data_IF_662896439282
#
_entry.id   IF_662896439282
#
_cell.length_a   1.000
_cell.length_b   1.000
_cell.length_c   1.000
_cell.angle_alpha   90.00
_cell.angle_beta   90.00
_cell.angle_gamma   90.00
#
_symmetry.space_group_name_H-M   'P 1'
#
loop_
_entity.id
_entity.type
_entity.pdbx_description
1 polymer ?
#
# COMPACT_ATOMS: atom_id res chain seq x y z
N UNK A 1 9.29 25.73 47.11
CA UNK A 1 7.78 25.35 45.47
C UNK A 1 8.60 25.65 45.21
N UNK A 2 8.58 24.39 43.91
CA UNK A 2 8.64 24.58 42.23
C UNK A 2 7.55 25.00 41.69
N UNK A 3 7.16 25.89 41.02
CA UNK A 3 6.24 26.09 40.05
C UNK A 3 5.89 24.53 39.34
N UNK A 4 4.62 24.24 38.93
CA UNK A 4 3.89 23.35 38.38
C UNK A 4 4.05 23.26 36.82
N UNK A 5 4.24 22.00 36.61
CA UNK A 5 4.08 21.71 35.03
C UNK A 5 2.89 22.23 34.43
N UNK A 6 2.75 23.39 33.66
CA UNK A 6 1.11 23.94 32.83
C UNK A 6 1.85 23.11 31.66
N UNK A 7 0.29 22.32 31.18
CA UNK A 7 0.08 21.54 30.14
C UNK A 7 -0.04 22.43 29.03
N UNK A 8 0.89 22.27 28.25
CA UNK A 8 1.00 22.89 26.90
C UNK A 8 -0.08 22.64 25.71
N UNK A 9 -1.66 22.53 26.01
CA UNK A 9 -2.44 22.20 25.42
C UNK A 9 -2.33 23.46 24.27
N UNK A 10 -1.20 23.40 23.16
CA UNK A 10 -1.45 24.47 22.48
C UNK A 10 -2.62 24.31 21.46
N UNK A 11 -3.37 25.56 21.40
CA UNK A 11 -4.73 25.49 20.79
C UNK A 11 -4.83 25.12 19.62
N UNK A 12 -4.73 24.31 19.48
CA UNK A 12 -4.36 23.59 18.01
C UNK A 12 -5.91 24.60 17.00
N UNK A 13 -5.84 25.05 15.81
CA UNK A 13 -6.96 26.39 15.75
C UNK A 13 -6.59 26.25 14.34
N UNK A 14 -6.16 25.32 13.37
CA UNK A 14 -6.02 25.44 11.88
C UNK A 14 -6.07 23.96 11.17
N UNK A 15 -6.16 23.77 9.98
CA UNK A 15 -5.75 22.47 8.96
C UNK A 15 -4.80 21.68 9.38
N UNK A 16 -3.36 22.60 9.54
CA UNK A 16 -2.16 22.05 9.61
C UNK A 16 -2.31 21.54 10.91
N UNK A 17 -2.47 21.72 11.76
CA UNK A 17 -2.66 21.51 13.52
C UNK A 17 -3.01 20.30 13.39
N UNK A 18 -4.41 20.47 12.90
CA UNK A 18 -5.32 18.97 12.93
C UNK A 18 -4.67 18.05 11.83
N UNK A 19 -3.89 18.24 10.99
CA UNK A 19 -3.00 16.97 10.62
C UNK A 19 -2.19 16.67 10.75
N UNK A 20 -1.29 17.56 11.81
CA UNK A 20 -0.21 17.44 12.40
C UNK A 20 -0.63 16.45 13.75
N UNK A 21 -1.75 16.75 14.51
CA UNK A 21 -2.82 15.88 15.76
C UNK A 21 -2.84 14.25 14.79
N UNK A 22 -2.87 14.31 13.72
CA UNK A 22 -4.02 12.57 13.14
C UNK A 22 -2.48 12.10 12.77
N UNK A 23 -0.99 12.64 12.73
CA UNK A 23 -0.12 12.43 12.46
C UNK A 23 0.29 11.82 14.42
N UNK A 24 0.17 12.43 14.99
CA UNK A 24 0.41 12.20 16.31
C UNK A 24 -0.57 11.00 17.58
N UNK A 25 -1.79 11.24 16.63
CA UNK A 25 -2.11 9.75 17.06
C UNK A 25 -2.13 8.36 15.86
N UNK A 26 -1.25 8.73 14.72
CA UNK A 26 -1.17 7.70 14.11
C UNK A 26 0.25 6.73 15.08
N UNK A 27 0.90 7.57 15.92
CA UNK A 27 2.04 7.41 16.44
C UNK A 27 1.72 5.87 17.10
N UNK A 28 0.27 6.49 18.17
CA UNK A 28 0.02 5.27 19.37
C UNK A 28 -0.32 4.48 18.39
N UNK A 29 -0.78 3.96 17.61
CA UNK A 29 -0.95 2.58 16.39
C UNK A 29 -0.12 1.29 17.13
N UNK A 30 -0.28 0.49 17.59
CA UNK A 30 0.85 -0.58 17.50
C UNK A 30 0.88 -1.48 16.26
N UNK A 31 2.30 -2.02 16.04
CA UNK A 31 2.22 -2.28 14.75
C UNK A 31 3.24 -1.54 13.87
N UNK A 32 3.22 -2.17 12.40
CA UNK A 32 3.69 -1.83 11.32
C UNK A 32 2.84 -0.68 10.69
N UNK A 33 1.78 -0.88 10.72
CA UNK A 33 0.26 0.07 10.14
C UNK A 33 0.10 0.85 10.78
N UNK A 34 0.68 2.02 11.51
CA UNK A 34 0.63 3.84 12.07
C UNK A 34 -0.79 4.32 11.46
N UNK A 35 -2.10 4.25 11.71
CA UNK A 35 -3.57 5.31 10.98
C UNK A 35 -3.46 5.89 12.51
N UNK A 36 -4.05 7.13 11.69
CA UNK A 36 -3.95 8.04 13.26
C UNK A 36 -5.61 9.22 11.84
N UNK A 37 -7.10 9.52 13.13
CA UNK A 37 -7.70 10.07 12.69
C UNK A 37 -8.15 11.43 13.31
N UNK A 38 -8.74 12.01 12.73
CA UNK A 38 -9.09 13.27 14.09
C UNK A 38 -10.32 13.71 13.47
N UNK A 39 -11.48 13.95 13.91
CA UNK A 39 -12.88 14.93 13.55
C UNK A 39 -13.11 15.91 13.79
N UNK A 40 -13.76 16.91 13.19
CA UNK A 40 -13.45 18.02 13.86
C UNK A 40 -14.25 19.41 13.63
N UNK A 41 -14.75 20.11 13.80
CA UNK A 41 -15.85 21.27 12.80
C UNK A 41 -15.52 21.98 13.78
N UNK A 42 -15.00 22.86 12.65
CA UNK A 42 -14.24 24.44 12.36
C UNK A 42 -12.89 24.14 13.64
N UNK A 43 -13.12 24.88 14.97
CA UNK A 43 -11.59 24.83 15.48
C UNK A 43 -11.39 23.92 16.58
N UNK A 44 -13.01 22.56 16.63
CA UNK A 44 -12.69 22.08 18.06
C UNK A 44 -12.68 20.38 17.24
N UNK A 45 -11.62 19.76 17.93
CA UNK A 45 -11.53 18.18 17.89
C UNK A 45 -13.15 17.67 18.17
N UNK A 46 -13.85 17.16 17.60
CA UNK A 46 -14.74 16.14 18.22
C UNK A 46 -14.58 14.85 18.66
N UNK A 47 -13.70 14.44 18.09
CA UNK A 47 -13.30 12.83 18.44
C UNK A 47 -11.95 12.29 17.89
N UNK A 48 -10.73 11.92 18.68
CA UNK A 48 -9.77 10.92 17.50
C UNK A 48 -9.68 9.50 17.79
N UNK A 49 -8.87 9.13 16.96
CA UNK A 49 -8.91 7.65 17.16
C UNK A 49 -7.57 7.28 16.38
N UNK A 50 -6.79 6.53 16.95
CA UNK A 50 -5.63 5.53 16.08
C UNK A 50 -5.93 4.15 15.59
N UNK A 51 -5.04 3.39 14.92
CA UNK A 51 -5.40 2.30 14.68
C UNK A 51 -4.94 1.06 15.96
N UNK A 52 -6.15 0.07 16.24
CA UNK A 52 -5.81 -0.99 17.24
C UNK A 52 -6.45 0.04 18.41
N UNK A 53 -6.51 1.10 18.65
CA UNK A 53 -7.26 1.61 19.86
C UNK A 53 -8.46 1.24 20.77
N UNK A 54 -9.25 0.67 19.81
CA UNK A 54 -10.16 -0.82 19.98
C UNK A 54 -9.87 -1.78 18.91
N UNK A 55 -9.59 -2.88 20.14
CA UNK A 55 -9.34 -4.21 18.98
C UNK A 55 -9.88 -4.52 17.49
N UNK A 56 -9.25 -4.77 16.23
CA UNK A 56 -10.11 -4.87 15.45
C UNK A 56 -10.12 -3.83 14.54
N UNK A 57 -10.40 -3.03 14.94
CA UNK A 57 -10.85 -1.35 14.01
C UNK A 57 -9.43 -0.32 13.57
N UNK A 58 -10.32 0.44 12.69
CA UNK A 58 -9.18 1.67 12.43
C UNK A 58 -9.57 2.45 12.78
N UNK A 59 -8.51 3.37 12.55
CA UNK A 59 -8.63 4.50 13.09
C UNK A 59 -10.30 5.89 12.66
N UNK A 60 -10.48 5.43 11.66
CA UNK A 60 -11.46 6.09 11.55
C UNK A 60 -12.59 5.86 12.17
N UNK A 61 -13.11 4.20 11.61
CA UNK A 61 -13.29 3.51 12.82
C UNK A 61 -14.07 4.28 14.52
N UNK A 62 -12.99 3.95 14.94
CA UNK A 62 -12.88 4.46 16.20
C UNK A 62 -12.82 5.83 16.32
N UNK A 63 -12.60 6.96 15.69
CA UNK A 63 -13.19 8.15 15.98
C UNK A 63 -14.64 8.16 15.41
N UNK A 64 -15.16 7.84 14.58
CA UNK A 64 -16.78 7.79 13.99
C UNK A 64 -17.27 7.03 15.60
N UNK A 65 -16.81 6.15 16.18
CA UNK A 65 -17.76 5.18 17.18
C UNK A 65 -17.68 5.94 18.49
N UNK A 66 -16.15 6.54 18.94
CA UNK A 66 -16.39 7.27 19.85
C UNK A 66 -18.03 9.07 19.55
N UNK A 67 -17.38 9.42 18.85
CA UNK A 67 -18.44 10.77 18.48
C UNK A 67 -19.84 10.34 18.43
N UNK A 68 -19.89 9.11 17.76
CA UNK A 68 -21.55 8.42 17.81
C UNK A 68 -21.87 8.11 19.72
N UNK A 69 -21.22 7.11 20.75
CA UNK A 69 -21.01 7.13 21.97
C UNK A 69 -21.24 8.53 22.67
N UNK A 70 -20.24 9.69 22.44
CA UNK A 70 -20.95 10.90 23.02
C UNK A 70 -22.29 11.63 22.01
N UNK A 71 -22.56 11.01 21.42
CA UNK A 71 -24.00 11.50 21.20
C UNK A 71 -23.80 13.03 19.91
N UNK A 72 -22.32 12.87 19.25
CA UNK A 72 -22.09 14.25 18.92
C UNK A 72 -22.64 13.98 16.66
N UNK A 73 -23.30 14.47 16.54
CA UNK A 73 -23.66 15.01 15.48
C UNK A 73 -22.71 15.10 14.54
N UNK A 74 -21.95 14.52 13.52
CA UNK A 74 -20.94 14.66 12.56
C UNK A 74 -21.41 15.31 11.48
N UNK A 75 -22.50 15.62 11.00
CA UNK A 75 -23.15 16.77 9.60
C UNK A 75 -21.95 17.62 9.78
N UNK A 76 -21.69 17.79 8.89
CA UNK A 76 -20.64 19.22 8.49
C UNK A 76 -19.57 19.22 9.21
N UNK A 77 -18.94 18.21 9.51
CA UNK A 77 -17.75 17.96 10.36
C UNK A 77 -16.12 17.94 9.29
N UNK A 78 -15.50 17.90 9.39
CA UNK A 78 -13.65 17.31 8.56
C UNK A 78 -13.41 16.21 9.58
N UNK A 79 -12.44 15.48 8.37
CA UNK A 79 -12.13 14.34 9.22
C UNK A 79 -10.60 14.68 8.43
N UNK A 80 -9.59 14.45 9.77
CA UNK A 80 -8.40 14.55 8.94
C UNK A 80 -7.62 12.93 9.41
N UNK A 81 -7.27 12.27 8.44
CA UNK A 81 -7.08 10.63 8.42
C UNK A 81 -5.49 11.14 7.63
N UNK A 82 -4.31 9.72 8.44
CA UNK A 82 -3.17 9.72 7.66
C UNK A 82 -3.12 9.12 6.56
N UNK A 83 -4.06 8.10 6.66
CA UNK A 83 -3.87 7.12 4.82
C UNK A 83 -5.03 7.30 4.51
N UNK A 84 -5.60 6.99 3.22
CA UNK A 84 -6.55 6.81 2.67
C UNK A 84 -7.57 5.71 3.34
N UNK A 85 -8.73 6.35 3.71
CA UNK A 85 -9.89 5.30 4.08
C UNK A 85 -10.37 4.10 3.62
N UNK A 86 -10.31 3.22 3.82
CA UNK A 86 -10.52 2.09 2.91
C UNK A 86 -11.65 1.61 2.44
N UNK A 87 -11.83 1.56 1.02
CA UNK A 87 -13.58 1.59 0.17
C UNK A 87 -13.77 0.13 -0.15
N UNK A 88 -12.97 -1.09 0.78
CA UNK A 88 -13.31 -2.28 0.42
C UNK A 88 -13.80 -2.45 2.23
N UNK A 89 -13.62 -3.80 2.56
CA UNK A 89 -13.56 -4.89 3.50
C UNK A 89 -12.79 -6.15 3.36
N UNK A 90 -11.98 -6.47 3.83
CA UNK A 90 -11.48 -7.65 3.95
C UNK A 90 -12.58 -9.01 4.61
N UNK A 91 -12.92 -8.19 5.78
CA UNK A 91 -14.19 -9.23 6.58
C UNK A 91 -15.33 -9.15 6.23
N UNK A 92 -16.36 -10.04 5.57
CA UNK A 92 -17.50 -9.69 5.22
C UNK A 92 -18.72 -9.14 6.10
N UNK A 93 -18.37 -8.99 7.03
CA UNK A 93 -18.59 -8.43 8.22
C UNK A 93 -18.54 -6.88 8.83
N UNK A 94 -17.47 -6.25 8.23
CA UNK A 94 -17.41 -4.94 8.48
C UNK A 94 -17.18 -4.18 7.28
N UNK A 95 -17.86 -2.89 8.13
CA UNK A 95 -18.23 -1.56 6.56
C UNK A 95 -17.05 -1.08 6.48
N UNK A 96 -16.49 -0.58 5.00
CA UNK A 96 -15.43 0.33 5.16
C UNK A 96 -15.54 1.54 5.21
N UNK A 97 -14.67 1.98 5.82
CA UNK A 97 -14.31 3.70 6.22
C UNK A 97 -15.04 4.32 5.34
N UNK A 98 -14.67 4.50 4.23
CA UNK A 98 -14.98 5.37 3.15
C UNK A 98 -16.89 5.31 3.26
N UNK A 99 -17.31 4.58 3.54
CA UNK A 99 -18.64 4.41 3.65
C UNK A 99 -19.07 4.65 4.88
N UNK A 100 -18.59 4.30 6.10
CA UNK A 100 -19.01 4.92 7.35
C UNK A 100 -18.82 6.41 7.78
N UNK A 101 -17.74 6.81 6.52
CA UNK A 101 -17.54 8.23 6.60
C UNK A 101 -18.43 9.23 6.03
N UNK A 102 -19.40 8.59 4.83
CA UNK A 102 -20.15 9.53 4.39
C UNK A 102 -21.68 9.50 4.95
N UNK A 103 -21.91 7.67 5.20
CA UNK A 103 -23.30 7.77 5.81
C UNK A 103 -23.06 9.22 7.44
N UNK A 104 -21.97 9.25 8.17
CA UNK A 104 -21.81 10.40 9.35
C UNK A 104 -21.88 11.46 8.79
N UNK A 105 -22.43 12.22 7.32
CA UNK A 105 -22.41 13.09 7.16
C UNK A 105 -20.79 14.43 7.14
N UNK A 106 -19.64 13.54 7.12
CA UNK A 106 -18.58 14.49 6.89
C UNK A 106 -18.50 14.74 5.67
N UNK A 107 -18.43 16.30 5.68
CA UNK A 107 -18.40 16.70 3.92
C UNK A 107 -17.35 17.31 3.25
N UNK A 108 -16.17 17.32 4.41
CA UNK A 108 -14.68 17.37 4.02
C UNK A 108 -13.53 15.99 4.73
N UNK A 109 -12.60 15.61 3.94
CA UNK A 109 -11.61 14.56 4.15
C UNK A 109 -10.29 15.17 3.98
N UNK A 110 -9.17 15.56 4.73
CA UNK A 110 -8.38 15.33 4.71
C UNK A 110 -7.25 14.36 4.82
N UNK A 111 -6.33 13.86 3.37
CA UNK A 111 -5.94 13.06 3.62
C UNK A 111 -4.16 13.04 3.69
N UNK A 112 -3.42 12.37 4.33
CA UNK A 112 -1.70 12.65 4.65
C UNK A 112 -1.60 11.58 3.13
N UNK A 113 -1.96 10.21 2.98
CA UNK A 113 -1.22 9.35 2.22
C UNK A 113 -2.06 8.58 1.52
N UNK A 114 -1.78 8.35 0.60
CA UNK A 114 -2.78 7.39 -0.46
C UNK A 114 -2.77 5.66 -0.38
N UNK A 115 -3.43 4.83 -0.27
CA UNK A 115 -3.11 3.75 0.56
C UNK A 115 -1.86 3.00 -0.61
N UNK A 116 -1.07 2.60 0.05
CA UNK A 116 -0.27 1.96 -1.34
C UNK A 116 -0.72 0.54 -1.76
N UNK A 117 -1.74 0.12 -0.80
CA UNK A 117 -2.15 -1.17 -1.66
C UNK A 117 -3.13 -0.79 -2.77
N UNK A 118 -2.54 -1.67 -3.78
CA UNK A 118 -3.77 -1.19 -4.97
C UNK A 118 -4.83 -2.08 -5.21
N UNK A 119 -5.05 -2.59 -4.22
CA UNK A 119 -6.87 -3.03 -3.85
C UNK A 119 -7.44 -2.36 -3.54
N UNK A 120 -6.93 -0.76 -2.52
CA UNK A 120 -7.45 0.55 -1.47
C UNK A 120 -7.39 1.28 -2.44
N UNK A 121 -5.98 1.79 -3.25
CA UNK A 121 -5.14 3.28 -3.60
C UNK A 121 -6.40 4.43 -4.70
N UNK A 122 -7.06 4.90 -4.19
CA UNK A 122 -7.31 5.86 -4.97
C UNK A 122 -9.15 5.26 -4.88
N UNK A 123 -9.84 4.09 -4.39
CA UNK A 123 -11.07 3.64 -4.31
C UNK A 123 -11.82 4.29 -3.29
N UNK A 124 -11.20 4.59 -1.68
CA UNK A 124 -11.50 5.27 -0.94
C UNK A 124 -11.68 6.50 -1.53
N UNK A 125 -10.74 7.14 -1.36
CA UNK A 125 -10.93 8.89 -2.42
C UNK A 125 -11.77 8.59 -3.49
N UNK A 126 -11.93 7.64 -4.21
CA UNK A 126 -13.33 8.13 -5.36
C UNK A 126 -14.50 7.73 -4.90
N UNK A 127 -14.42 6.83 -3.67
CA UNK A 127 -15.98 6.65 -3.19
C UNK A 127 -16.74 7.69 -2.56
N UNK A 128 -15.64 8.23 -1.62
CA UNK A 128 -15.82 9.52 -1.09
C UNK A 128 -16.65 10.95 -1.70
N UNK A 129 -15.32 10.97 -2.62
CA UNK A 129 -15.64 11.89 -3.55
C UNK A 129 -17.44 11.91 -4.27
N UNK A 130 -17.57 10.73 -5.04
CA UNK A 130 -18.58 10.46 -5.42
C UNK A 130 -20.35 10.93 -4.85
N UNK A 131 -19.69 10.23 -3.42
CA UNK A 131 -20.70 10.93 -2.73
C UNK A 131 -21.31 12.11 -1.81
N UNK A 132 -20.08 13.22 -2.69
CA UNK A 132 -20.28 14.37 -2.36
C UNK A 132 -19.23 14.97 -0.90
N UNK A 133 -18.36 14.21 -0.87
CA UNK A 133 -17.19 14.36 0.32
C UNK A 133 -16.19 14.99 -0.42
N UNK A 134 -16.08 16.68 0.15
CA UNK A 134 -15.13 16.72 -0.15
C UNK A 134 -13.29 16.31 0.13
N UNK A 135 -12.24 16.30 -0.83
CA UNK A 135 -11.12 15.78 -0.28
C UNK A 135 -10.32 16.98 -0.65
N UNK A 136 -8.97 17.05 0.81
CA UNK A 136 -7.97 17.56 0.49
C UNK A 136 -6.86 16.91 1.18
N UNK A 137 -5.38 17.59 0.30
CA UNK A 137 -4.51 16.54 0.70
C UNK A 137 -3.61 16.95 2.23
N UNK A 138 -3.13 16.41 3.41
CA UNK A 138 -2.31 17.27 3.79
C UNK A 138 -1.39 17.96 3.10
N UNK A 139 -0.68 19.22 3.81
CA UNK A 139 0.22 19.87 3.62
C UNK A 139 1.87 19.14 3.20
N UNK A 140 2.82 19.71 2.77
CA UNK A 140 3.49 18.60 1.64
C UNK A 140 4.47 18.11 2.74
N UNK A 141 4.78 18.63 3.77
CA UNK A 141 5.63 18.47 5.19
C UNK A 141 5.12 17.49 5.62
N UNK A 142 4.17 17.73 6.11
CA UNK A 142 2.90 16.39 6.76
C UNK A 142 3.23 15.20 6.01
N UNK A 143 2.55 15.21 4.70
CA UNK A 143 2.66 14.20 4.05
C UNK A 143 3.88 13.31 3.94
N UNK A 144 5.53 13.77 4.25
CA UNK A 144 6.64 13.30 4.36
C UNK A 144 6.59 12.60 5.64
N UNK A 145 5.97 13.23 6.48
CA UNK A 145 6.08 12.86 8.07
C UNK A 145 4.85 11.89 7.93
N UNK A 146 3.69 11.98 7.67
CA UNK A 146 2.53 11.01 7.43
C UNK A 146 3.42 9.47 7.09
N UNK A 147 4.04 9.50 5.48
CA UNK A 147 4.85 8.00 5.07
C UNK A 147 5.91 7.84 5.94
N UNK A 148 7.01 8.44 6.46
CA UNK A 148 7.53 7.94 7.29
C UNK A 148 7.17 6.91 8.69
N UNK A 149 6.07 7.87 9.35
CA UNK A 149 5.36 7.10 10.12
C UNK A 149 4.86 5.27 9.60
N UNK A 150 4.20 5.04 8.53
CA UNK A 150 3.52 4.23 8.09
C UNK A 150 5.04 3.31 6.77
N UNK A 151 6.22 3.74 6.65
CA UNK A 151 7.39 3.15 6.13
C UNK A 151 7.23 1.39 5.84
N UNK A 152 7.67 1.06 6.87
CA UNK A 152 7.23 -0.81 7.25
C UNK A 152 5.82 -1.53 6.48
N UNK A 153 4.45 -0.52 6.41
CA UNK A 153 3.53 -1.17 5.76
C UNK A 153 3.34 -0.88 4.24
N UNK A 154 4.06 0.24 3.98
CA UNK A 154 4.82 0.62 2.43
C UNK A 154 5.38 -0.53 1.63
N UNK A 155 6.37 -1.18 2.62
CA UNK A 155 7.63 -1.84 2.15
C UNK A 155 6.53 -3.40 2.23
N UNK A 156 5.86 -3.31 2.61
CA UNK A 156 4.87 -4.62 2.33
C UNK A 156 4.02 -4.68 0.76
N UNK A 157 4.40 -3.52 0.22
CA UNK A 157 3.32 -3.43 -0.81
C UNK A 157 4.50 -3.79 -2.07
N UNK A 158 5.84 -3.75 -1.85
CA UNK A 158 6.91 -3.56 -2.83
C UNK A 158 8.06 -4.74 -2.75
N UNK A 159 7.47 -5.41 -1.86
CA UNK A 159 8.42 -6.79 -0.75
C UNK A 159 7.05 -8.05 -0.99
N UNK A 160 7.70 -9.04 -1.27
CA UNK A 160 7.06 -10.55 -0.98
C UNK A 160 7.91 -11.11 -0.50
N UNK A 161 7.37 -12.15 0.03
CA UNK A 161 8.13 -12.92 0.91
C UNK A 161 8.01 -14.56 0.94
N UNK A 162 8.78 -15.51 0.99
CA UNK A 162 8.17 -16.33 0.68
C UNK A 162 9.00 -17.96 -0.50
N UNK A 163 9.33 -18.77 -0.15
CA UNK A 163 9.62 -19.72 -1.21
C UNK A 163 8.49 -19.98 -2.69
N UNK A 164 7.26 -19.85 -2.29
CA UNK A 164 6.55 -19.70 -3.58
C UNK A 164 5.25 -19.15 -2.54
N UNK A 165 4.88 -17.88 -3.19
CA UNK A 165 3.54 -16.73 -3.05
C UNK A 165 2.85 -16.38 -4.46
N UNK A 166 2.25 -15.26 -4.18
CA UNK A 166 1.95 -14.16 -5.10
C UNK A 166 1.55 -12.75 -4.59
N UNK A 167 1.26 -11.73 -5.54
CA UNK A 167 1.00 -10.72 -5.30
C UNK A 167 0.59 -9.65 -6.27
N UNK A 168 -0.48 -8.60 -6.03
CA UNK A 168 -0.94 -7.79 -7.12
C UNK A 168 -0.47 -6.05 -6.01
N UNK A 169 0.15 -6.11 -7.53
CA UNK A 169 0.79 -4.38 -7.38
C UNK A 169 1.00 -3.50 -8.65
N UNK A 170 0.66 -2.27 -8.19
CA UNK A 170 0.32 -1.04 -9.14
C UNK A 170 2.28 -0.72 -10.03
N UNK A 171 2.50 -1.14 -11.10
CA UNK A 171 3.85 -1.30 -11.80
C UNK A 171 4.23 0.36 -12.28
N UNK A 172 3.02 1.20 -11.96
CA UNK A 172 3.72 2.65 -12.21
C UNK A 172 3.57 3.06 -10.46
N UNK A 173 3.37 2.85 -9.51
CA UNK A 173 4.12 3.08 -8.78
C UNK A 173 5.60 2.69 -8.02
N UNK A 174 6.37 3.88 -7.59
CA UNK A 174 7.49 3.13 -7.24
C UNK A 174 8.16 3.22 -8.42
N UNK A 175 8.19 3.32 -9.42
CA UNK A 175 9.22 3.43 -10.61
C UNK A 175 8.96 1.33 -11.17
N UNK A 176 7.66 0.75 -10.62
CA UNK A 176 7.79 -0.11 -10.99
C UNK A 176 8.45 -1.37 -9.76
N UNK A 177 9.05 -0.61 -9.08
CA UNK A 177 10.03 -1.75 -8.49
C UNK A 177 9.12 -2.62 -7.31
N UNK A 178 9.80 -3.31 -7.39
CA UNK A 178 8.74 -4.92 -6.27
C UNK A 178 10.18 -6.08 -6.15
N UNK A 179 9.92 -6.58 -4.97
CA UNK A 179 11.74 -6.86 -4.27
C UNK A 179 10.71 -8.60 -4.10
N UNK A 180 11.41 -9.52 -4.26
CA UNK A 180 11.34 -11.04 -3.36
C UNK A 180 12.56 -11.40 -2.65
N UNK A 181 11.99 -11.89 -1.56
CA UNK A 181 13.19 -12.46 -0.69
C UNK A 181 12.58 -13.75 0.06
N UNK A 182 13.16 -14.62 0.22
CA UNK A 182 13.06 -16.27 0.99
C UNK A 182 12.57 -15.34 2.05
N UNK A 183 12.76 -14.93 3.12
CA UNK A 183 12.50 -14.35 4.15
C UNK A 183 12.95 -12.92 4.71
N UNK A 184 11.57 -12.63 5.67
CA UNK A 184 11.77 -10.76 6.43
C UNK A 184 13.00 -10.75 6.71
N UNK A 185 14.52 -11.43 7.22
CA UNK A 185 15.43 -11.22 7.22
C UNK A 185 16.25 -9.86 6.27
N UNK A 186 16.80 -8.89 7.11
CA UNK A 186 18.21 -7.93 5.71
C UNK A 186 18.78 -8.77 5.28
N UNK A 187 19.36 -9.99 5.36
CA UNK A 187 20.47 -10.52 5.04
C UNK A 187 19.70 -12.06 4.01
N UNK A 188 18.44 -11.81 3.86
CA UNK A 188 18.08 -13.40 3.52
C UNK A 188 18.11 -13.04 1.85
N UNK A 189 18.29 -14.24 1.07
CA UNK A 189 18.04 -14.03 -0.36
C UNK A 189 17.21 -13.14 -1.29
N UNK A 190 17.23 -11.92 -2.48
CA UNK A 190 16.52 -11.75 -2.60
C UNK A 190 16.67 -11.12 -3.82
N UNK A 191 15.41 -10.83 -4.63
CA UNK A 191 15.80 -10.63 -6.05
C UNK A 191 14.87 -9.28 -5.96
N UNK A 192 15.45 -7.96 -6.63
CA UNK A 192 14.99 -6.50 -7.17
C UNK A 192 14.15 -7.19 -8.26
N UNK A 193 13.25 -6.49 -9.04
CA UNK A 193 12.44 -6.21 -10.09
C UNK A 193 11.72 -5.28 -10.60
N UNK A 194 11.93 -4.93 -11.84
CA UNK A 194 10.82 -3.83 -12.04
C UNK A 194 10.11 -4.15 -13.19
N UNK A 195 8.86 -3.64 -13.31
CA UNK A 195 7.92 -3.64 -14.02
C UNK A 195 7.11 -2.11 -14.71
N UNK A 196 7.15 -2.82 -16.22
CA UNK A 196 6.70 -1.69 -16.94
C UNK A 196 5.40 -1.66 -18.14
N UNK A 197 4.78 -0.79 -18.25
CA UNK A 197 3.85 -1.02 -19.41
C UNK A 197 4.27 -1.69 -20.80
N UNK A 198 3.28 -2.66 -21.16
CA UNK A 198 3.38 -3.06 -22.74
C UNK A 198 1.97 -3.13 -22.99
N UNK A 199 1.09 -3.16 -22.36
CA UNK A 199 -0.41 -3.15 -22.90
C UNK A 199 -1.28 -4.18 -22.21
N UNK A 200 -2.27 -4.38 -22.48
CA UNK A 200 -3.03 -5.23 -21.32
C UNK A 200 -3.20 -6.98 -21.89
N UNK A 201 -1.99 -7.38 -22.45
CA UNK A 201 -1.60 -8.62 -23.33
C UNK A 201 -0.50 -8.96 -22.28
N UNK A 202 0.32 -8.00 -22.06
CA UNK A 202 1.82 -8.26 -21.33
C UNK A 202 2.29 -7.22 -21.16
N UNK A 203 3.32 -7.31 -20.15
CA UNK A 203 3.99 -6.71 -19.49
C UNK A 203 5.73 -6.79 -19.56
N UNK A 204 6.53 -5.62 -19.48
CA UNK A 204 7.94 -5.63 -19.33
C UNK A 204 8.27 -5.70 -18.07
N UNK A 205 9.19 -6.74 -17.68
CA UNK A 205 10.34 -7.07 -16.49
C UNK A 205 11.28 -7.09 -16.55
N UNK A 206 12.04 -6.64 -15.54
CA UNK A 206 13.45 -6.39 -15.79
C UNK A 206 13.72 -7.13 -14.38
N UNK A 207 14.88 -7.58 -14.41
CA UNK A 207 15.75 -8.01 -13.51
C UNK A 207 16.44 -6.72 -13.18
N UNK A 208 16.61 -6.49 -11.85
CA UNK A 208 17.44 -5.26 -11.03
C UNK A 208 18.74 -5.44 -10.94
N UNK A 209 19.30 -4.33 -10.78
CA UNK A 209 21.46 -4.96 -10.79
C UNK A 209 21.61 -5.62 -9.65
N UNK A 210 22.57 -6.95 -9.81
CA UNK A 210 23.10 -7.62 -10.74
C UNK A 210 22.15 -8.22 -11.77
N UNK A 211 21.14 -8.89 -11.25
CA UNK A 211 19.99 -9.69 -11.84
C UNK A 211 20.04 -9.70 -13.29
N UNK A 212 19.65 -10.66 -13.82
CA UNK A 212 18.94 -10.79 -15.97
C UNK A 212 17.77 -11.53 -15.67
N UNK A 213 16.79 -11.29 -16.48
CA UNK A 213 15.70 -11.75 -16.76
C UNK A 213 15.74 -12.50 -18.49
N UNK A 214 14.76 -13.86 -18.59
CA UNK A 214 14.53 -14.42 -19.54
C UNK A 214 12.54 -14.83 -19.89
N UNK A 215 12.32 -14.76 -20.60
CA UNK A 215 11.01 -15.46 -20.98
C UNK A 215 11.15 -16.76 -21.12
N UNK A 216 10.66 -17.60 -20.38
CA UNK A 216 10.25 -19.19 -20.63
C UNK A 216 9.34 -19.48 -21.65
N UNK A 217 9.49 -19.31 -22.45
CA UNK A 217 8.58 -19.35 -24.19
C UNK A 217 7.98 -20.93 -24.02
N UNK A 218 6.34 -20.72 -23.63
CA UNK A 218 5.56 -21.92 -23.95
C UNK A 218 5.40 -22.30 -22.80
N UNK A 219 6.10 -22.18 -21.53
CA UNK A 219 5.72 -22.30 -20.40
C UNK A 219 4.52 -21.72 -19.64
N UNK A 220 3.84 -22.70 -19.04
CA UNK A 220 2.65 -22.13 -18.52
C UNK A 220 2.36 -22.19 -16.86
N UNK A 221 3.29 -23.39 -16.66
CA UNK A 221 3.11 -23.86 -14.89
C UNK A 221 4.56 -23.98 -14.90
N UNK A 222 5.05 -23.62 -13.13
CA UNK A 222 6.42 -23.79 -12.68
C UNK A 222 7.36 -24.90 -13.59
N UNK A 223 6.37 -26.21 -13.38
CA UNK A 223 6.77 -27.67 -13.38
C UNK A 223 7.25 -27.89 -14.64
N UNK A 224 6.93 -26.78 -16.21
CA UNK A 224 7.20 -27.12 -17.39
C UNK A 224 8.74 -26.69 -17.47
N UNK A 225 9.46 -25.91 -16.29
CA UNK A 225 11.12 -25.18 -16.36
C UNK A 225 11.47 -26.13 -15.39
N UNK A 226 12.34 -27.42 -16.22
CA UNK A 226 13.61 -27.86 -15.19
C UNK A 226 14.38 -27.27 -14.66
N UNK A 227 15.18 -26.78 -15.51
CA UNK A 227 16.20 -25.85 -15.68
C UNK A 227 16.03 -24.59 -16.20
N UNK A 228 15.91 -24.17 -15.13
CA UNK A 228 16.07 -22.11 -15.64
C UNK A 228 17.58 -21.78 -15.95
N UNK A 229 18.60 -22.21 -15.64
CA UNK A 229 20.21 -21.87 -16.11
C UNK A 229 19.57 -21.86 -17.88
N UNK A 230 19.47 -22.82 -18.48
CA UNK A 230 19.22 -23.16 -19.92
C UNK A 230 18.19 -22.20 -20.60
N UNK A 231 17.66 -20.92 -19.96
CA UNK A 231 16.74 -20.26 -20.58
C UNK A 231 18.09 -18.96 -21.28
N UNK A 232 16.87 -18.28 -22.28
CA UNK A 232 17.89 -17.48 -22.81
C UNK A 232 17.49 -16.06 -22.17
N UNK A 233 18.82 -15.37 -21.62
CA UNK A 233 18.60 -14.17 -20.76
C UNK A 233 19.84 -13.17 -21.85
N UNK A 234 19.48 -13.09 -22.85
CA UNK A 234 19.95 -11.95 -23.80
C UNK A 234 19.12 -10.45 -23.94
N UNK A 235 18.04 -10.90 -23.27
CA UNK A 235 17.27 -9.56 -23.20
C UNK A 235 17.54 -9.16 -21.67
N UNK A 236 17.15 -8.04 -21.77
CA UNK A 236 17.16 -6.86 -20.46
C UNK A 236 15.81 -6.64 -20.15
N UNK A 237 15.25 -6.51 -20.83
CA UNK A 237 13.34 -6.60 -20.25
C UNK A 237 12.81 -7.44 -21.71
N UNK A 238 12.54 -8.79 -21.33
CA UNK A 238 11.86 -9.81 -21.76
C UNK A 238 10.05 -8.74 -21.79
N UNK A 239 8.69 -8.95 -22.91
CA UNK A 239 7.62 -8.77 -22.67
C UNK A 239 7.10 -10.02 -22.56
N UNK A 240 6.45 -10.24 -21.15
CA UNK A 240 6.04 -11.18 -20.09
C UNK A 240 4.53 -11.43 -20.60
N UNK A 241 3.90 -12.09 -21.61
CA UNK A 241 2.51 -12.15 -21.75
C UNK A 241 1.67 -12.44 -20.67
N UNK A 242 0.61 -12.41 -20.23
CA UNK A 242 -0.37 -13.22 -19.62
C UNK A 242 -0.65 -14.45 -19.61
N UNK A 243 0.00 -15.17 -18.35
CA UNK A 243 0.03 -16.69 -18.49
C UNK A 243 1.14 -17.09 -18.36
N UNK A 244 2.34 -16.26 -18.89
CA UNK A 244 4.00 -16.51 -19.51
C UNK A 244 4.48 -16.65 -17.65
N UNK A 245 5.62 -17.29 -17.84
CA UNK A 245 6.67 -16.91 -16.74
C UNK A 245 7.51 -16.46 -17.80
N UNK A 246 8.01 -15.28 -16.21
CA UNK A 246 9.66 -14.32 -16.68
C UNK A 246 10.38 -15.19 -15.55
N UNK A 247 11.87 -15.30 -16.02
CA UNK A 247 12.45 -16.25 -15.08
C UNK A 247 13.55 -14.67 -14.78
N UNK A 248 14.22 -14.50 -13.15
CA UNK A 248 15.09 -14.11 -12.88
C UNK A 248 15.77 -14.46 -12.12
N UNK A 249 17.33 -14.19 -12.53
CA UNK A 249 18.60 -14.61 -11.96
C UNK A 249 19.23 -14.12 -11.24
N UNK A 250 19.51 -13.98 -10.23
CA UNK A 250 20.47 -13.43 -9.36
C UNK A 250 22.03 -14.69 -8.69
N UNK A 251 22.88 -13.85 -7.98
CA UNK A 251 24.15 -14.60 -7.41
C UNK A 251 23.27 -15.84 -6.51
N UNK A 252 22.11 -15.71 -6.21
CA UNK A 252 21.63 -16.42 -5.02
C UNK A 252 20.61 -17.51 -5.38
N UNK A 253 20.69 -17.50 -7.04
CA UNK A 253 19.71 -18.35 -7.72
C UNK A 253 18.35 -17.57 -8.65
N UNK A 254 17.40 -18.28 -8.79
CA UNK A 254 16.44 -17.83 -9.84
C UNK A 254 14.85 -17.74 -8.98
N UNK A 255 14.35 -16.90 -9.75
CA UNK A 255 12.69 -16.61 -9.04
C UNK A 255 11.81 -16.63 -10.49
N UNK A 256 10.92 -17.39 -10.53
CA UNK A 256 10.30 -18.02 -11.68
C UNK A 256 9.10 -17.41 -11.12
N UNK A 257 8.21 -16.23 -12.20
CA UNK A 257 7.62 -15.29 -11.74
C UNK A 257 6.54 -15.51 -13.08
N UNK A 258 5.32 -15.97 -12.31
CA UNK A 258 3.96 -16.24 -13.19
C UNK A 258 2.81 -14.70 -14.10
N UNK A 259 3.02 -14.06 -14.91
CA UNK A 259 1.76 -13.31 -14.79
C UNK A 259 0.53 -13.38 -14.86
N UNK A 260 -0.09 -13.67 -14.22
CA UNK A 260 -1.50 -13.93 -14.26
C UNK A 260 -2.44 -12.91 -14.48
N UNK A 261 -2.45 -11.72 -14.14
CA UNK A 261 -3.56 -10.69 -14.96
C UNK A 261 -2.86 -9.67 -14.89
N UNK A 262 -3.06 -8.46 -16.08
CA UNK A 262 -2.59 -7.34 -16.07
C UNK A 262 -3.93 -6.96 -16.40
N UNK A 263 -3.91 -5.04 -15.30
CA UNK A 263 -5.05 -3.90 -16.22
C UNK A 263 -4.22 -2.88 -16.18
N UNK A 264 -4.03 -2.99 -17.46
CA UNK A 264 -3.30 -1.47 -18.32
C UNK A 264 -3.87 -0.36 -17.82
N UNK A 265 -3.59 0.79 -18.05
CA UNK A 265 -3.41 2.05 -17.87
C UNK A 265 -4.74 2.23 -18.78
N UNK A 266 -5.72 2.78 -18.47
CA UNK A 266 -7.07 3.28 -19.51
C UNK A 266 -6.67 3.97 -20.48
N UNK A 267 -7.40 3.84 -21.61
CA UNK A 267 -7.04 4.44 -22.59
C UNK A 267 -7.77 6.24 -22.86
N UNK A 268 -6.95 7.27 -23.41
CA UNK A 268 -7.37 8.45 -22.87
C UNK A 268 -8.51 9.18 -22.20
N UNK A 269 -8.17 9.25 -20.62
CA UNK A 269 -9.52 10.14 -19.80
C UNK A 269 -10.31 8.94 -19.11
N UNK A 270 -10.05 7.38 -18.92
CA UNK A 270 -10.48 6.39 -18.54
C UNK A 270 -10.29 6.29 -17.15
N UNK A 271 -10.65 5.72 -16.20
CA UNK A 271 -10.55 5.71 -14.59
C UNK A 271 -10.21 4.24 -14.21
N UNK A 272 -9.55 3.20 -15.37
CA UNK A 272 -8.60 1.78 -15.15
C UNK A 272 -7.87 1.90 -14.06
N UNK A 273 -8.04 1.10 -13.43
CA UNK A 273 -6.50 0.83 -12.03
C UNK A 273 -5.48 -0.20 -13.36
N UNK A 274 -4.21 0.70 -12.41
CA UNK A 274 -3.23 -0.10 -13.27
C UNK A 274 -2.64 -0.98 -12.19
N UNK A 275 -2.38 -2.23 -12.34
CA UNK A 275 -2.11 -3.19 -11.67
C UNK A 275 -1.24 -4.50 -12.31
N UNK A 276 -0.36 -5.17 -11.79
CA UNK A 276 0.36 -6.28 -12.26
C UNK A 276 0.16 -7.69 -11.37
N UNK A 277 -0.78 -8.35 -11.39
CA UNK A 277 -0.89 -9.77 -10.63
C UNK A 277 -0.03 -10.57 -11.08
N UNK A 278 1.22 -11.52 -9.84
CA UNK A 278 2.26 -12.49 -10.39
C UNK A 278 1.58 -13.55 -9.50
N UNK A 279 2.18 -14.83 -9.68
CA UNK A 279 2.72 -15.90 -8.76
C UNK A 279 4.26 -15.90 -8.77
N UNK A 280 4.76 -16.40 -7.86
CA UNK A 280 6.62 -16.59 -7.08
C UNK A 280 6.61 -18.00 -6.97
N UNK A 281 7.88 -18.52 -7.49
CA UNK A 281 8.69 -19.38 -6.91
C UNK A 281 10.05 -19.18 -7.33
N UNK A 282 10.35 -19.24 -5.91
CA UNK A 282 12.38 -19.11 -5.65
C UNK A 282 12.66 -20.47 -6.00
N UNK A 283 13.83 -20.67 -6.73
CA UNK A 283 15.07 -21.78 -6.76
C UNK A 283 16.17 -21.22 -6.43
N UNK A 284 16.68 -21.54 -5.78
CA UNK A 284 18.47 -21.05 -4.46
C UNK A 284 19.38 -22.10 -5.26
N UNK A 285 20.33 -21.47 -6.10
CA UNK A 285 21.71 -21.58 -6.25
C UNK A 285 21.88 -23.29 -5.41
N UNK A 286 22.24 -24.16 -6.22
CA UNK A 286 23.34 -25.14 -4.76
C UNK A 286 24.34 -24.30 -4.07
N UNK A 287 24.05 -24.47 -2.87
CA UNK A 287 25.28 -23.92 -2.08
C UNK A 287 26.48 -24.32 -2.46
N UNK A 288 27.33 -23.18 -3.15
CA UNK A 288 28.94 -24.19 -3.86
C UNK A 288 29.67 -25.02 -2.32
N UNK A 289 29.70 -26.61 -2.63
CA UNK A 289 30.61 -26.84 -2.04
C UNK A 289 31.88 -26.57 -1.56
N UNK A 290 32.49 -25.73 -1.82
CA UNK A 290 33.12 -25.55 -1.93
C UNK A 290 34.34 -24.08 -1.55
N UNK A 291 33.24 -23.31 -0.59
CA UNK A 291 33.78 -22.04 0.04
C UNK A 291 33.11 -22.14 1.75
#
# INVERSE_FOLDING_TARGET
>A
MAPDPEDNESSITDEYGFAKRAIEEALKSPGNTRVGAVITRGNTILATGYKGEIDGEHAEQVALRKAREAGIDLARASLYTTLEPCANSRTASRIPCATLIADAGITVVHIGQYDPNPQVNRLGWKYLRDNGVRLRDFPADLRKQAHSASEDFTKVFTRGTGMSAGAKFDYTTNGGLFTISVDEQADAPSWETKWANCGASAIYMYGGIPGVVALARYAKEFGDIDDPDALDYESYSPRIPVGSIGVMRNEHGHVLCKVTKIEPPPEYGGTGHVSVSIKWEIRLAEADPTK
#
